data_IF_510414041803
#
_entry.id   IF_510414041803
#
_cell.length_a   1.000
_cell.length_b   1.000
_cell.length_c   1.000
_cell.angle_alpha   90.00
_cell.angle_beta   90.00
_cell.angle_gamma   90.00
#
_symmetry.space_group_name_H-M   'P 1'
#
loop_
_entity.id
_entity.type
_entity.pdbx_description
1 polymer ?
#
# COMPACT_ATOMS: atom_id res chain seq x y z
N UNK A 1 -20.59 46.14 21.22
CA UNK A 1 -21.70 44.83 21.18
C UNK A 1 -21.74 43.95 21.94
N UNK A 2 -21.80 43.33 22.75
CA UNK A 2 -21.72 42.25 23.23
C UNK A 2 -21.68 41.15 22.31
N UNK A 3 -20.86 39.99 22.24
CA UNK A 3 -21.37 38.80 21.53
C UNK A 3 -22.27 37.84 22.13
N UNK A 4 -22.99 37.75 20.60
CA UNK A 4 -24.01 36.76 20.94
C UNK A 4 -23.85 35.25 21.58
N UNK A 5 -24.74 34.88 22.60
CA UNK A 5 -24.11 33.82 24.07
C UNK A 5 -24.13 32.31 23.18
N UNK A 6 -24.52 32.10 21.80
CA UNK A 6 -24.91 31.17 21.19
C UNK A 6 -23.11 30.86 20.34
N UNK A 7 -22.37 32.05 19.90
CA UNK A 7 -21.50 32.61 19.41
C UNK A 7 -20.38 32.32 20.39
N UNK A 8 -20.38 33.03 21.75
CA UNK A 8 -19.67 32.25 23.10
C UNK A 8 -19.11 31.14 23.46
N UNK A 9 -20.54 30.36 23.53
CA UNK A 9 -20.33 28.83 23.95
C UNK A 9 -19.96 28.19 22.95
N UNK A 10 -20.21 28.76 21.64
CA UNK A 10 -19.25 27.29 20.46
C UNK A 10 -17.94 27.86 20.01
N UNK A 11 -17.22 29.15 20.51
CA UNK A 11 -15.74 28.89 20.48
C UNK A 11 -15.57 28.81 22.12
N UNK A 12 -15.69 28.21 23.20
CA UNK A 12 -16.03 27.71 24.04
C UNK A 12 -15.52 26.14 23.95
N UNK A 13 -16.68 25.88 23.71
CA UNK A 13 -16.33 24.44 22.62
C UNK A 13 -15.33 23.92 21.92
N UNK A 14 -14.84 24.78 21.06
CA UNK A 14 -13.63 24.85 19.87
C UNK A 14 -12.32 24.85 20.54
N UNK A 15 -12.29 25.97 21.87
CA UNK A 15 -11.07 25.99 22.29
C UNK A 15 -11.36 24.76 23.21
N UNK A 16 -11.94 24.08 24.15
CA UNK A 16 -12.11 23.49 24.86
C UNK A 16 -11.60 22.15 24.32
N UNK A 17 -12.25 21.86 23.04
CA UNK A 17 -11.31 20.48 21.82
C UNK A 17 -10.40 20.69 21.64
N UNK A 18 -9.29 22.30 21.16
CA UNK A 18 -8.16 21.96 21.25
C UNK A 18 -7.26 21.95 22.42
N UNK A 19 -7.75 22.07 23.65
CA UNK A 19 -7.01 21.54 24.58
C UNK A 19 -7.16 19.74 24.54
N UNK A 20 -7.85 19.69 24.31
CA UNK A 20 -8.02 17.92 24.24
C UNK A 20 -7.02 17.31 23.25
N UNK A 21 -6.33 18.13 22.31
CA UNK A 21 -4.90 17.29 21.67
C UNK A 21 -4.41 16.90 22.32
N UNK A 22 -4.08 15.68 23.01
CA UNK A 22 -2.54 14.90 23.70
C UNK A 22 -1.43 15.85 22.55
N UNK A 23 -1.01 16.59 23.37
CA UNK A 23 0.39 16.76 22.65
C UNK A 23 1.02 15.81 22.32
N UNK A 24 1.71 15.30 21.41
CA UNK A 24 2.74 14.15 20.63
C UNK A 24 3.57 14.12 21.76
N UNK A 25 3.95 14.61 22.91
CA UNK A 25 5.05 13.87 23.41
C UNK A 25 4.61 12.77 24.47
N UNK A 26 3.51 12.15 24.96
CA UNK A 26 3.36 11.34 25.86
C UNK A 26 3.30 9.28 25.10
N UNK A 27 4.12 10.12 23.62
CA UNK A 27 4.43 8.44 23.33
C UNK A 27 5.93 8.28 23.27
N UNK A 28 7.19 9.35 23.96
CA UNK A 28 7.95 9.18 23.96
C UNK A 28 8.43 8.46 25.81
N UNK A 29 7.55 7.88 26.40
CA UNK A 29 7.85 6.94 27.21
C UNK A 29 7.73 5.68 27.10
N UNK A 30 8.16 4.96 25.60
CA UNK A 30 8.15 4.12 25.49
C UNK A 30 9.74 3.20 24.80
N UNK A 31 10.57 3.72 25.04
CA UNK A 31 12.13 4.03 25.00
C UNK A 31 12.19 3.22 23.21
N UNK A 32 11.37 4.36 22.28
CA UNK A 32 11.71 4.02 21.17
C UNK A 32 12.73 5.56 21.29
N UNK A 33 14.06 5.56 20.60
CA UNK A 33 14.83 6.22 19.94
C UNK A 33 13.89 6.74 18.98
N UNK A 34 13.96 8.21 18.91
CA UNK A 34 12.88 8.85 18.17
C UNK A 34 14.19 9.39 17.26
N UNK A 35 14.33 8.41 16.06
CA UNK A 35 15.41 8.58 14.97
C UNK A 35 15.22 10.29 14.63
N UNK A 36 16.00 11.03 14.57
CA UNK A 36 15.98 12.47 14.19
C UNK A 36 15.46 12.55 13.12
N UNK A 37 14.67 13.84 12.46
CA UNK A 37 13.83 13.97 11.21
C UNK A 37 15.21 13.57 9.95
N UNK A 38 16.42 13.70 10.21
CA UNK A 38 17.30 13.52 8.95
C UNK A 38 17.47 11.72 8.95
N UNK A 39 17.55 11.09 9.75
CA UNK A 39 17.59 9.78 9.97
C UNK A 39 16.29 8.99 9.40
N UNK A 40 15.20 9.79 9.73
CA UNK A 40 13.66 8.99 9.13
C UNK A 40 13.82 9.47 8.25
N UNK A 41 14.03 10.67 7.61
CA UNK A 41 14.19 10.85 5.94
C UNK A 41 15.21 10.26 5.52
N UNK A 42 16.31 9.77 5.84
CA UNK A 42 16.93 8.81 5.18
C UNK A 42 16.72 7.22 5.19
N UNK A 43 16.19 6.95 6.31
CA UNK A 43 15.09 5.51 6.13
C UNK A 43 14.01 5.52 5.37
N UNK A 44 13.33 6.86 5.29
CA UNK A 44 12.16 6.96 4.13
C UNK A 44 12.42 6.83 2.93
N UNK A 45 13.81 7.31 2.51
CA UNK A 45 14.33 7.75 1.50
C UNK A 45 14.77 5.79 0.55
N UNK A 46 15.15 5.25 1.89
CA UNK A 46 15.61 4.25 1.36
C UNK A 46 14.23 3.03 1.33
N UNK A 47 12.91 3.01 1.74
CA UNK A 47 11.94 2.38 1.29
C UNK A 47 11.15 2.55 0.11
N UNK A 48 10.68 1.83 -0.44
CA UNK A 48 9.68 1.54 -1.48
C UNK A 48 8.57 1.22 -0.99
N UNK A 49 7.67 1.98 -1.60
CA UNK A 49 6.16 1.47 -1.52
C UNK A 49 5.37 0.71 -2.56
N UNK A 50 6.41 0.37 -3.89
CA UNK A 50 5.63 -0.14 -4.48
C UNK A 50 6.53 -1.65 -4.86
N UNK A 51 6.55 -2.79 -5.39
CA UNK A 51 6.86 -4.29 -5.05
C UNK A 51 6.58 -5.06 -6.58
N UNK A 52 7.72 -5.67 -7.20
CA UNK A 52 7.84 -6.53 -7.90
C UNK A 52 7.29 -8.08 -7.83
N UNK A 53 6.53 -8.94 -8.70
CA UNK A 53 6.15 -9.89 -8.50
C UNK A 53 6.18 -11.02 -9.80
N UNK A 54 6.44 -11.85 -9.63
CA UNK A 54 5.94 -12.87 -10.40
C UNK A 54 4.51 -13.17 -10.39
N UNK A 55 3.51 -13.18 -11.42
CA UNK A 55 2.22 -13.37 -11.82
C UNK A 55 1.51 -13.34 -13.12
N UNK A 56 0.65 -14.38 -13.55
CA UNK A 56 0.38 -14.53 -14.62
C UNK A 56 1.06 -14.68 -15.93
N UNK A 57 2.33 -15.30 -15.22
CA UNK A 57 3.26 -15.43 -16.51
C UNK A 57 4.73 -14.28 -17.10
N UNK A 58 4.66 -13.55 -16.22
CA UNK A 58 5.24 -12.60 -16.41
C UNK A 58 5.74 -12.15 -14.95
N UNK A 59 6.28 -10.73 -14.92
CA UNK A 59 6.67 -10.02 -13.65
C UNK A 59 5.73 -9.04 -13.93
N UNK A 60 5.27 -8.32 -12.85
CA UNK A 60 4.52 -7.12 -12.72
C UNK A 60 5.28 -6.23 -11.60
N UNK A 61 4.92 -4.92 -11.48
CA UNK A 61 4.93 -3.82 -10.17
C UNK A 61 3.60 -3.94 -10.34
N UNK A 62 3.42 -3.91 -8.74
CA UNK A 62 2.27 -3.88 -7.73
C UNK A 62 2.59 -2.61 -7.07
N UNK A 63 1.80 -1.17 -7.21
CA UNK A 63 2.09 0.08 -6.20
C UNK A 63 0.65 0.40 -5.86
N UNK A 64 0.24 0.25 -4.75
CA UNK A 64 -0.92 1.21 -4.53
C UNK A 64 -0.70 2.58 -3.88
N UNK A 65 -0.88 3.44 -4.94
CA UNK A 65 -1.44 4.96 -4.96
C UNK A 65 -2.12 5.48 -3.95
N UNK A 66 -1.88 6.29 -2.81
CA UNK A 66 -3.20 7.11 -2.09
C UNK A 66 -4.56 7.60 -2.97
N UNK A 67 -4.51 7.48 -4.26
CA UNK A 67 -6.25 7.91 -4.39
C UNK A 67 -6.63 6.58 -4.75
N UNK A 68 -5.93 5.37 -5.70
CA UNK A 68 -6.40 4.04 -5.41
C UNK A 68 -6.77 2.96 -4.22
N UNK A 69 -6.21 3.86 -3.22
CA UNK A 69 -6.16 3.37 -2.24
C UNK A 69 -7.49 3.27 -1.49
N UNK A 70 -7.95 5.18 -1.64
CA UNK A 70 -9.14 5.60 -1.30
C UNK A 70 -9.97 4.78 -1.50
N UNK A 71 -9.77 4.29 -3.33
CA UNK A 71 -10.93 4.03 -3.83
C UNK A 71 -11.64 2.35 -3.55
N UNK A 72 -10.56 1.38 -3.46
CA UNK A 72 -10.42 0.88 -2.34
C UNK A 72 -11.31 0.56 -1.20
N UNK A 73 -10.86 1.52 -0.31
CA UNK A 73 -11.64 2.06 0.81
C UNK A 73 -13.26 2.16 0.54
N UNK A 74 -13.30 3.22 0.03
CA UNK A 74 -14.42 3.59 -0.14
C UNK A 74 -15.60 2.20 -0.87
N UNK A 75 -15.11 1.20 -1.73
CA UNK A 75 -15.78 0.08 -1.74
C UNK A 75 -15.48 -1.12 -1.11
N UNK A 76 -14.81 -1.42 -0.08
CA UNK A 76 -14.51 -2.36 0.25
C UNK A 76 -14.02 -2.53 1.77
N UNK A 77 -14.01 -1.11 2.36
CA UNK A 77 -13.66 -0.54 3.91
C UNK A 77 -12.04 -0.45 4.16
N UNK A 78 -11.61 -0.13 5.52
CA UNK A 78 -10.01 0.03 5.83
C UNK A 78 -9.55 -0.48 5.23
N UNK A 79 -8.74 -0.53 4.97
CA UNK A 79 -6.81 -1.01 4.30
C UNK A 79 -6.24 -1.20 5.46
N UNK A 80 -6.33 -1.13 6.87
CA UNK A 80 -5.77 -1.62 7.64
C UNK A 80 -6.51 -2.71 8.52
N UNK A 81 -8.13 -2.57 8.28
CA UNK A 81 -8.63 -3.61 8.80
C UNK A 81 -8.35 -4.88 7.51
N UNK A 82 -8.40 -4.91 6.04
CA UNK A 82 -7.69 -5.34 5.26
C UNK A 82 -6.80 -5.99 5.45
N UNK A 83 -5.61 -5.38 5.81
CA UNK A 83 -4.46 -5.65 6.10
C UNK A 83 -4.27 -6.71 7.46
N UNK A 84 -4.89 -5.96 8.33
CA UNK A 84 -4.58 -7.00 9.64
C UNK A 84 -5.65 -8.25 9.56
N UNK A 85 -6.44 -8.29 8.34
CA UNK A 85 -7.10 -9.42 8.64
C UNK A 85 -6.61 -10.65 7.61
N UNK A 86 -5.65 -10.52 7.07
CA UNK A 86 -4.50 -11.36 5.93
C UNK A 86 -3.98 -12.09 6.97
N UNK A 87 -3.14 -13.51 6.10
CA UNK A 87 -2.70 -14.38 6.91
C UNK A 87 -0.68 -14.19 6.92
N UNK A 88 -0.42 -15.02 7.85
CA UNK A 88 1.14 -14.38 7.90
C UNK A 88 1.66 -15.14 6.02
N UNK A 89 2.69 -14.99 5.48
CA UNK A 89 3.55 -15.19 4.35
C UNK A 89 4.03 -16.58 4.56
N UNK A 90 4.31 -16.47 6.29
CA UNK A 90 5.45 -17.81 6.52
C UNK A 90 4.40 -19.15 7.01
N UNK A 91 4.16 -19.65 5.74
CA UNK A 91 3.95 -20.92 5.77
C UNK A 91 2.88 -21.82 6.36
N UNK A 92 1.92 -21.20 7.47
CA UNK A 92 0.63 -21.82 8.20
C UNK A 92 -0.36 -21.24 7.09
N UNK A 93 -1.71 -22.05 7.31
CA UNK A 93 -3.10 -21.12 6.97
C UNK A 93 -3.35 -20.64 7.87
N UNK A 94 -3.32 -19.58 7.93
CA UNK A 94 -4.16 -19.00 8.83
C UNK A 94 -5.59 -18.46 8.44
N UNK A 95 -6.26 -18.74 9.26
CA UNK A 95 -8.02 -18.60 8.65
C UNK A 95 -8.16 -16.89 8.20
N UNK A 96 -8.64 -16.70 6.97
CA UNK A 96 -9.18 -15.61 6.46
C UNK A 96 -10.38 -15.36 7.45
N UNK A 97 -10.13 -14.30 8.71
CA UNK A 97 -11.35 -13.92 9.48
C UNK A 97 -11.81 -12.81 9.27
N UNK A 98 -13.07 -12.87 8.61
CA UNK A 98 -14.18 -12.02 8.69
C UNK A 98 -14.85 -11.34 7.11
N UNK A 99 -15.92 -10.61 8.06
CA UNK A 99 -16.79 -10.40 6.39
C UNK A 99 -15.72 -9.36 5.31
N UNK A 100 -14.75 -8.24 6.40
CA UNK A 100 -13.63 -7.44 5.23
C UNK A 100 -13.26 -8.29 4.75
N UNK A 101 -12.60 -9.53 4.88
CA UNK A 101 -11.59 -10.10 3.99
C UNK A 101 -12.31 -10.95 2.60
N UNK A 102 -13.25 -10.65 2.21
CA UNK A 102 -13.60 -10.64 0.96
C UNK A 102 -12.70 -10.93 -0.08
N UNK A 103 -13.02 -11.62 -1.21
CA UNK A 103 -12.63 -12.24 -2.10
C UNK A 103 -11.94 -11.21 -3.05
N UNK A 104 -13.54 -10.33 -3.20
CA UNK A 104 -13.93 -9.14 -3.91
C UNK A 104 -13.34 -8.05 -3.34
N UNK A 105 -12.54 -7.88 -2.23
CA UNK A 105 -11.83 -7.02 -1.84
C UNK A 105 -10.43 -7.32 -2.45
N UNK A 106 -9.99 -8.56 -1.87
CA UNK A 106 -8.30 -9.33 -2.35
C UNK A 106 -8.00 -8.76 -3.75
N UNK A 107 -9.17 -9.22 -4.83
CA UNK A 107 -8.98 -8.53 -6.49
C UNK A 107 -9.02 -7.25 -6.47
N UNK A 108 -10.19 -6.75 -5.56
CA UNK A 108 -10.06 -4.96 -5.88
C UNK A 108 -8.54 -4.06 -5.31
N UNK A 109 -7.88 -4.96 -4.35
CA UNK A 109 -6.67 -4.38 -3.81
C UNK A 109 -5.58 -5.02 -5.15
N UNK A 110 -5.44 -5.90 -5.32
CA UNK A 110 -4.65 -6.40 -6.65
C UNK A 110 -4.98 -5.38 -7.86
N UNK A 111 -6.31 -5.34 -8.25
CA UNK A 111 -6.15 -4.62 -9.37
C UNK A 111 -5.60 -3.00 -9.30
N UNK A 112 -6.36 -2.46 -8.63
CA UNK A 112 -5.48 -1.14 -7.99
C UNK A 112 -4.85 -1.42 -8.11
N UNK A 113 -3.75 -2.01 -7.39
CA UNK A 113 -1.90 -2.09 -7.51
C UNK A 113 -1.46 -1.76 -9.02
N UNK A 114 -2.04 -3.12 -9.54
CA UNK A 114 -1.70 -3.57 -11.28
C UNK A 114 -1.61 -2.30 -12.02
N UNK A 115 -2.91 -1.69 -11.61
CA UNK A 115 -2.66 0.03 -12.74
C UNK A 115 -1.82 1.07 -12.15
N UNK A 116 -2.14 0.86 -10.74
CA UNK A 116 -1.33 2.17 -10.25
C UNK A 116 0.44 1.45 -10.42
N UNK A 117 0.95 0.51 -10.61
CA UNK A 117 2.19 0.30 -11.11
C UNK A 117 2.77 0.43 -12.26
N UNK A 118 1.69 0.18 -13.27
CA UNK A 118 1.48 0.64 -14.61
C UNK A 118 2.23 -0.09 -15.60
N UNK A 119 3.43 -1.01 -14.69
CA UNK A 119 4.19 -1.64 -15.76
C UNK A 119 4.10 -3.42 -15.41
N UNK A 120 4.78 -4.46 -16.48
CA UNK A 120 5.10 -4.86 -16.77
C UNK A 120 5.71 -6.08 -17.69
N UNK A 121 6.23 -6.66 -17.55
CA UNK A 121 7.24 -7.37 -18.49
C UNK A 121 7.14 -8.76 -18.59
N UNK A 122 6.95 -9.57 -19.70
CA UNK A 122 6.49 -10.71 -20.36
C UNK A 122 7.15 -11.27 -21.71
N UNK A 123 7.56 -12.15 -21.05
CA UNK A 123 8.97 -12.80 -22.20
C UNK A 123 10.06 -11.57 -22.61
N UNK A 124 10.64 -11.13 -21.49
CA UNK A 124 11.18 -10.03 -21.51
C UNK A 124 10.71 -8.72 -22.04
N UNK A 125 9.42 -8.49 -22.55
CA UNK A 125 9.30 -7.25 -23.15
C UNK A 125 8.41 -6.55 -22.21
N UNK A 126 8.58 -5.31 -22.04
CA UNK A 126 8.18 -4.45 -21.17
C UNK A 126 6.29 -4.04 -22.08
N UNK A 127 5.64 -4.02 -20.83
CA UNK A 127 4.21 -4.27 -21.23
C UNK A 127 3.85 -3.03 -20.24
N UNK A 128 2.75 -1.99 -20.80
CA UNK A 128 2.34 -0.75 -20.22
C UNK A 128 0.84 -1.70 -19.41
N UNK A 129 0.41 -1.91 -17.96
CA UNK A 129 -0.59 -1.87 -17.41
C UNK A 129 -1.57 -0.81 -16.96
N UNK A 130 -2.53 -0.64 -18.04
CA UNK A 130 -3.93 -0.22 -18.21
C UNK A 130 -4.43 -0.41 -17.11
N UNK A 131 -5.86 0.46 -16.71
CA UNK A 131 -6.83 -0.75 -16.45
C UNK A 131 -7.86 -1.51 -17.30
N UNK A 132 -7.74 -1.65 -18.47
CA UNK A 132 -7.99 -2.62 -19.43
C UNK A 132 -7.24 -3.49 -19.28
N UNK A 133 -6.07 -3.73 -19.32
CA UNK A 133 -5.05 -4.77 -18.97
C UNK A 133 -4.89 -5.81 -18.05
N UNK A 134 -5.27 -4.47 -16.31
CA UNK A 134 -5.35 -5.18 -15.46
C UNK A 134 -6.62 -6.13 -14.98
N UNK A 135 -7.74 -5.65 -16.58
CA UNK A 135 -9.18 -5.89 -16.27
C UNK A 135 -8.77 -7.50 -16.72
N UNK A 136 -8.20 -7.61 -17.99
CA UNK A 136 -7.79 -9.04 -18.54
C UNK A 136 -6.96 -10.03 -17.60
N UNK A 137 -5.96 -9.54 -16.60
CA UNK A 137 -5.11 -10.11 -15.39
C UNK A 137 -6.16 -10.32 -14.49
N UNK A 138 -7.09 -10.09 -14.29
CA UNK A 138 -7.81 -10.17 -13.39
C UNK A 138 -8.91 -11.39 -13.42
N UNK A 139 -9.45 -11.62 -14.83
CA UNK A 139 -10.00 -12.73 -15.54
C UNK A 139 -8.98 -13.95 -15.51
N UNK A 140 -7.67 -13.71 -15.71
CA UNK A 140 -6.56 -15.10 -15.23
C UNK A 140 -6.78 -14.92 -14.22
N UNK A 141 -6.42 -14.20 -12.96
CA UNK A 141 -6.60 -14.27 -12.01
C UNK A 141 -7.50 -15.37 -11.12
N UNK A 142 -9.11 -15.10 -12.04
CA UNK A 142 -10.35 -16.11 -11.13
C UNK A 142 -9.70 -17.41 -11.54
N UNK A 143 -8.55 -18.21 -12.46
CA UNK A 143 -8.70 -19.16 -12.77
C UNK A 143 -7.69 -19.62 -11.84
N UNK A 144 -6.55 -18.67 -10.90
CA UNK A 144 -5.78 -19.12 -10.13
C UNK A 144 -6.42 -19.50 -8.45
N UNK A 145 -5.27 -19.94 -7.91
CA UNK A 145 -5.76 -20.48 -6.43
C UNK A 145 -6.04 -18.89 -5.41
N UNK A 146 -7.20 -19.08 -4.78
CA UNK A 146 -7.67 -18.27 -3.77
C UNK A 146 -6.40 -17.34 -3.47
N UNK A 147 -5.66 -18.29 -2.71
CA UNK A 147 -4.37 -18.24 -1.85
C UNK A 147 -3.72 -17.47 -2.65
N UNK A 148 -3.49 -17.11 -4.17
CA UNK A 148 -2.76 -16.57 -4.63
C UNK A 148 -3.12 -14.78 -5.28
N UNK A 149 -4.51 -14.71 -4.98
CA UNK A 149 -4.83 -13.54 -4.73
C UNK A 149 -4.45 -12.56 -3.42
N UNK A 150 -4.68 -13.69 -2.57
CA UNK A 150 -4.01 -13.07 -1.40
C UNK A 150 -2.52 -12.64 -1.04
N UNK A 151 -1.85 -13.34 -1.38
CA UNK A 151 -0.79 -13.30 -1.81
C UNK A 151 -0.20 -11.86 -3.09
N UNK A 152 -0.58 -11.86 -3.66
CA UNK A 152 -0.72 -10.61 -4.89
C UNK A 152 -1.15 -9.02 -3.47
N UNK A 153 -2.41 -9.50 -3.32
CA UNK A 153 -3.09 -8.51 -2.44
C UNK A 153 -1.45 -7.80 -1.11
N UNK A 154 -1.66 -8.91 -0.40
CA UNK A 154 -0.72 -9.05 0.89
C UNK A 154 0.99 -7.96 0.20
N UNK A 155 1.48 -8.87 -0.71
CA UNK A 155 2.61 -7.63 -1.06
C UNK A 155 2.11 -6.48 -1.30
N UNK A 156 1.08 -6.10 -2.19
CA UNK A 156 0.83 -5.04 -2.34
C UNK A 156 0.44 -3.63 -1.13
N UNK A 157 -0.38 -4.22 -0.02
CA UNK A 157 -0.31 -3.88 1.75
C UNK A 157 1.20 -4.07 2.24
N UNK A 158 1.59 -4.77 2.26
CA UNK A 158 2.53 -4.65 3.04
C UNK A 158 3.59 -3.62 2.18
N UNK A 159 4.12 -3.66 1.43
CA UNK A 159 4.81 -2.48 0.55
C UNK A 159 4.45 -1.20 0.66
N UNK A 160 2.71 -1.03 0.79
CA UNK A 160 2.32 0.02 1.04
C UNK A 160 2.48 0.84 2.42
N UNK A 161 2.29 -0.08 3.25
CA UNK A 161 2.18 0.03 4.65
C UNK A 161 3.61 0.15 5.85
N UNK A 162 4.17 -1.00 5.23
CA UNK A 162 5.47 -1.09 6.06
C UNK A 162 6.63 -0.25 5.30
N UNK A 163 6.40 -0.44 3.96
CA UNK A 163 7.56 0.10 3.11
C UNK A 163 8.65 -1.65 2.74
N UNK A 164 9.13 -1.36 1.77
CA UNK A 164 10.41 -2.41 1.50
C UNK A 164 11.28 -1.81 1.40
N UNK A 165 12.91 -2.45 1.69
CA UNK A 165 13.88 -2.15 1.39
C UNK A 165 14.42 -1.83 -0.28
N UNK A 166 14.69 -0.75 -0.72
CA UNK A 166 15.34 -0.58 -1.95
C UNK A 166 16.27 -1.19 -2.13
N UNK A 167 16.24 -1.90 -3.69
CA UNK A 167 17.11 -3.27 -3.58
C UNK A 167 18.38 -2.59 -4.18
N UNK A 168 19.71 -3.17 -4.21
CA UNK A 168 20.42 -2.28 -4.75
C UNK A 168 20.77 -1.52 -6.44
N UNK A 169 20.42 -2.39 -7.03
CA UNK A 169 19.44 -1.79 -8.40
C UNK A 169 18.94 -0.50 -8.33
N UNK A 170 17.76 -0.86 -7.51
CA UNK A 170 17.12 0.29 -7.06
C UNK A 170 17.48 1.79 -6.32
N UNK A 171 18.70 1.48 -5.12
CA UNK A 171 19.56 2.72 -4.80
C UNK A 171 20.29 3.25 -5.71
N UNK A 172 20.72 2.47 -6.50
CA UNK A 172 22.29 3.11 -7.90
C UNK A 172 21.54 3.98 -8.96
N UNK A 173 20.31 4.00 -8.77
CA UNK A 173 19.22 4.92 -9.93
C UNK A 173 18.56 6.06 -8.80
N UNK A 174 18.73 7.29 -9.45
CA UNK A 174 18.05 8.30 -8.16
C UNK A 174 16.22 8.16 -8.73
N UNK A 175 16.16 6.98 -8.10
CA UNK A 175 14.37 7.16 -8.27
C UNK A 175 13.58 8.15 -7.58
N UNK A 176 13.39 8.78 -8.26
CA UNK A 176 11.55 9.79 -7.65
C UNK A 176 10.68 8.47 -7.30
N UNK A 177 10.06 9.40 -6.26
CA UNK A 177 9.31 7.89 -5.89
C UNK A 177 7.83 7.48 -6.99
N UNK A 178 7.96 8.82 -7.98
CA UNK A 178 7.15 9.02 -9.47
C UNK A 178 7.85 8.69 -10.66
N UNK A 179 9.05 8.30 -10.24
CA UNK A 179 9.89 7.93 -11.65
C UNK A 179 9.55 6.77 -12.38
N UNK A 180 10.14 6.60 -13.43
CA UNK A 180 10.14 5.75 -14.78
C UNK A 180 10.63 4.52 -13.17
N UNK A 181 9.69 3.34 -13.43
CA UNK A 181 10.31 2.21 -12.87
C UNK A 181 11.15 1.44 -12.88
N UNK A 182 12.36 1.27 -12.15
CA UNK A 182 13.73 0.61 -12.01
C UNK A 182 12.75 -1.33 -12.90
N UNK A 183 13.37 -1.79 -13.35
CA UNK A 183 12.71 -3.09 -13.99
C UNK A 183 14.19 -4.23 -13.65
N UNK A 184 13.58 -5.23 -12.47
CA UNK A 184 14.64 -5.87 -11.66
C UNK A 184 15.14 -6.79 -13.12
N UNK A 185 16.36 -7.28 -13.05
CA UNK A 185 16.99 -8.03 -14.04
C UNK A 185 16.21 -9.07 -14.27
N UNK A 186 16.29 -9.75 -12.84
CA UNK A 186 15.08 -10.78 -12.83
C UNK A 186 13.70 -11.19 -13.74
N UNK A 187 13.14 -9.88 -13.79
CA UNK A 187 11.93 -9.77 -14.26
C UNK A 187 12.15 -9.88 -15.85
N UNK A 188 13.08 -9.71 -16.67
CA UNK A 188 13.29 -9.98 -17.79
C UNK A 188 14.03 -11.56 -18.41
N UNK A 189 13.81 -12.19 -16.83
CA UNK A 189 13.85 -13.88 -17.30
C UNK A 189 12.37 -14.57 -16.86
N UNK A 190 11.59 -13.96 -16.00
CA UNK A 190 10.39 -14.61 -15.73
C UNK A 190 9.60 -14.58 -17.21
N UNK A 191 9.23 -16.02 -17.85
CA UNK A 191 8.89 -16.52 -19.03
C UNK A 191 7.33 -16.77 -19.15
#
# INVERSE_FOLDING_TARGET
>A
MPLDPIIAQALDELQTRRAGMTPVFELQQRGLAMKSPDERRAELMGKRIDVWTEAFGGAFRLFLSLPLMRDVERSFGSIFKLYGGLPPMSGGPAPVRGPSTSIAAGRGIVFAALVGGGVGVIGGQRVEVTSNVAQALMVALEREPIAETWRLARAALEARIEGREATAEERAQPVDCFGAPVIPAWAGLAA
#
